data_IF_363017028612
#
_entry.id   IF_363017028612
#
_cell.length_a   1.000
_cell.length_b   1.000
_cell.length_c   1.000
_cell.angle_alpha   90.00
_cell.angle_beta   90.00
_cell.angle_gamma   90.00
#
_symmetry.space_group_name_H-M   'P 1'
#
loop_
_entity.id
_entity.type
_entity.pdbx_description
1 polymer ?
#
# COMPACT_ATOMS: atom_id res chain seq x y z
N UNK A 1 20.20 25.14 16.85
CA UNK A 1 20.27 24.50 15.93
C UNK A 1 21.29 24.12 14.69
N UNK A 2 22.01 23.77 14.78
CA UNK A 2 22.74 23.88 13.42
C UNK A 2 22.40 23.01 12.20
N UNK A 3 22.31 23.60 11.32
CA UNK A 3 21.47 23.75 9.94
C UNK A 3 22.94 22.53 9.25
N UNK A 4 22.00 21.81 8.48
CA UNK A 4 22.63 20.53 8.04
C UNK A 4 23.19 21.15 6.60
N UNK A 5 24.42 20.84 6.07
CA UNK A 5 24.66 21.53 4.35
C UNK A 5 24.41 20.54 4.15
N UNK A 6 23.30 20.18 3.53
CA UNK A 6 22.21 19.18 2.29
C UNK A 6 23.56 18.77 1.28
N UNK A 7 23.80 20.55 0.76
CA UNK A 7 24.68 20.19 -0.75
C UNK A 7 26.38 19.69 -0.89
N UNK A 8 27.13 19.57 0.72
CA UNK A 8 27.94 19.09 0.94
C UNK A 8 27.78 17.48 0.45
N UNK A 9 26.97 17.10 1.38
CA UNK A 9 26.52 15.73 1.97
C UNK A 9 26.19 15.15 -0.03
N UNK A 10 25.05 15.53 -1.02
CA UNK A 10 25.17 15.27 -2.30
C UNK A 10 26.40 15.31 -2.69
N UNK A 11 27.41 15.81 -2.64
CA UNK A 11 28.70 15.66 -3.83
C UNK A 11 29.66 15.18 -2.67
N UNK A 12 29.60 14.28 -1.07
CA UNK A 12 30.31 13.29 -1.11
C UNK A 12 30.37 11.57 -1.80
N UNK A 13 31.90 11.82 -1.84
CA UNK A 13 31.80 10.45 -3.27
C UNK A 13 31.35 9.61 -2.84
N UNK A 14 31.44 8.73 -1.27
CA UNK A 14 30.58 7.71 -0.83
C UNK A 14 28.87 7.63 -1.43
N UNK A 15 28.07 9.38 -0.96
CA UNK A 15 27.29 9.05 -1.30
C UNK A 15 26.76 8.91 -3.04
N UNK A 16 27.75 9.70 -4.12
CA UNK A 16 27.48 9.09 -5.38
C UNK A 16 27.74 7.78 -5.33
N UNK A 17 28.60 6.71 -4.88
CA UNK A 17 28.73 5.30 -5.07
C UNK A 17 27.70 4.71 -4.86
N UNK A 18 27.11 5.11 -3.54
CA UNK A 18 25.90 4.51 -2.71
C UNK A 18 24.63 4.39 -4.05
N UNK A 19 24.16 5.83 -4.65
CA UNK A 19 23.16 6.22 -5.55
C UNK A 19 23.61 5.50 -6.61
N UNK A 20 24.72 5.33 -7.13
CA UNK A 20 24.71 4.92 -8.46
C UNK A 20 24.64 3.18 -8.35
N UNK A 21 25.14 2.56 -7.60
CA UNK A 21 25.02 1.17 -7.25
C UNK A 21 23.90 0.89 -6.71
N UNK A 22 22.80 1.47 -6.40
CA UNK A 22 21.33 1.76 -6.21
C UNK A 22 20.53 1.67 -7.61
N UNK A 23 20.93 2.66 -8.32
CA UNK A 23 20.78 2.78 -9.60
C UNK A 23 20.83 1.78 -10.44
N UNK A 24 21.64 0.72 -10.52
CA UNK A 24 22.28 -0.19 -11.37
C UNK A 24 21.55 -1.18 -10.66
N UNK A 25 21.04 -1.53 -9.72
CA UNK A 25 20.22 -2.36 -9.20
C UNK A 25 19.04 -2.63 -9.61
N UNK A 26 18.52 -1.64 -9.99
CA UNK A 26 17.48 -1.74 -10.32
C UNK A 26 17.11 -1.29 -12.09
N UNK A 27 18.05 -1.49 -12.89
CA UNK A 27 18.34 -1.55 -13.83
C UNK A 27 17.78 -2.85 -15.01
N UNK A 28 17.29 -4.03 -14.36
CA UNK A 28 16.62 -4.62 -14.63
C UNK A 28 15.58 -4.91 -14.01
N UNK A 29 14.96 -4.20 -13.41
CA UNK A 29 13.40 -3.60 -13.01
C UNK A 29 13.53 -2.86 -14.13
N UNK A 30 12.51 -3.57 -15.21
CA UNK A 30 11.72 -2.89 -16.26
C UNK A 30 10.78 -1.84 -15.51
N UNK A 31 11.06 -0.72 -15.52
CA UNK A 31 10.02 0.36 -14.97
C UNK A 31 9.22 0.62 -16.06
N UNK A 32 7.96 0.19 -15.91
CA UNK A 32 7.15 0.81 -17.40
C UNK A 32 6.45 1.91 -16.37
N UNK A 33 7.64 3.04 -16.95
CA UNK A 33 7.10 4.29 -17.07
C UNK A 33 5.59 4.32 -17.72
N UNK A 34 4.91 4.40 -16.86
CA UNK A 34 3.69 4.89 -17.67
C UNK A 34 3.63 6.33 -18.68
N UNK A 35 3.53 5.61 -20.28
CA UNK A 35 4.12 6.58 -21.31
C UNK A 35 3.34 8.22 -20.98
N UNK A 36 3.84 8.81 -20.59
CA UNK A 36 2.92 10.39 -20.40
C UNK A 36 2.61 11.28 -21.74
N UNK A 37 1.19 10.70 -22.13
CA UNK A 37 0.46 11.61 -23.05
C UNK A 37 0.59 12.82 -22.96
N UNK A 38 1.65 13.34 -23.43
CA UNK A 38 1.46 15.09 -23.80
C UNK A 38 0.51 15.25 -24.57
N UNK A 39 -0.54 16.04 -23.94
CA UNK A 39 -1.45 16.56 -24.66
C UNK A 39 -0.80 17.59 -25.47
N UNK A 40 -1.05 17.45 -26.92
CA UNK A 40 -0.60 18.30 -27.84
C UNK A 40 -1.27 19.92 -27.30
N UNK A 41 -0.33 20.62 -27.16
CA UNK A 41 -0.27 22.08 -26.89
C UNK A 41 -1.27 22.60 -28.13
N UNK A 42 -2.07 22.24 -29.09
CA UNK A 42 -2.81 22.84 -30.17
C UNK A 42 -3.95 22.08 -30.13
N UNK A 43 -4.24 20.67 -28.88
CA UNK A 43 -5.60 20.69 -28.46
C UNK A 43 -6.47 21.48 -27.44
N UNK A 44 -5.16 22.39 -26.35
CA UNK A 44 -5.46 23.02 -25.36
C UNK A 44 -6.19 24.10 -26.17
N UNK A 45 -7.35 24.83 -25.51
CA UNK A 45 -7.68 25.89 -26.34
C UNK A 45 -6.95 26.89 -25.66
N UNK A 46 -6.47 28.11 -26.36
CA UNK A 46 -5.61 29.37 -25.57
C UNK A 46 -7.15 30.06 -25.03
N UNK A 47 -6.79 29.91 -23.54
CA UNK A 47 -7.88 30.31 -23.01
C UNK A 47 -7.14 31.57 -22.54
N UNK A 48 -7.90 32.94 -22.26
CA UNK A 48 -7.25 34.31 -21.54
C UNK A 48 -7.21 34.08 -20.33
N UNK A 49 -6.26 34.77 -19.70
CA UNK A 49 -5.87 34.76 -18.23
C UNK A 49 -7.50 35.19 -17.90
N UNK A 50 -8.40 36.43 -18.57
CA UNK A 50 -9.12 37.03 -18.37
C UNK A 50 -10.75 35.94 -18.22
N UNK A 51 -10.97 35.06 -19.44
CA UNK A 51 -11.21 34.50 -19.47
C UNK A 51 -11.64 32.93 -18.24
N UNK A 52 -10.26 32.60 -17.70
CA UNK A 52 -10.10 31.97 -16.90
C UNK A 52 -10.56 32.72 -15.48
N UNK A 53 -10.32 34.06 -15.35
CA UNK A 53 -10.35 34.47 -14.05
C UNK A 53 -12.20 34.61 -14.08
N UNK A 54 -13.15 34.98 -14.96
CA UNK A 54 -14.26 34.72 -15.22
C UNK A 54 -14.80 33.79 -14.75
N UNK A 55 -14.28 32.69 -15.66
CA UNK A 55 -15.11 31.49 -14.94
C UNK A 55 -14.81 30.63 -13.77
N UNK A 56 -14.14 31.00 -13.25
CA UNK A 56 -13.43 31.03 -11.61
C UNK A 56 -14.24 32.03 -10.63
N UNK A 57 -14.31 33.09 -11.20
CA UNK A 57 -15.51 33.80 -10.47
C UNK A 57 -16.92 33.21 -10.35
N UNK A 58 -17.78 32.87 -11.65
CA UNK A 58 -18.75 32.25 -12.12
C UNK A 58 -19.53 31.29 -11.31
N UNK A 59 -18.18 30.12 -11.12
CA UNK A 59 -18.49 28.95 -10.75
C UNK A 59 -18.19 29.03 -9.18
N UNK A 60 -17.91 30.30 -8.25
CA UNK A 60 -18.30 30.44 -7.14
C UNK A 60 -19.63 30.23 -6.25
N UNK A 61 -20.24 30.38 -7.13
CA UNK A 61 -21.63 29.91 -6.64
C UNK A 61 -22.93 28.99 -7.51
N UNK A 62 -22.43 27.55 -7.35
CA UNK A 62 -23.37 26.74 -7.32
C UNK A 62 -22.54 25.15 -6.70
N UNK A 63 -23.50 24.84 -5.56
CA UNK A 63 -23.44 23.77 -4.72
C UNK A 63 -23.86 22.88 -5.44
N UNK A 64 -23.48 22.46 -6.89
CA UNK A 64 -23.98 21.11 -7.69
C UNK A 64 -22.69 20.40 -7.04
N UNK A 65 -23.38 19.58 -6.74
CA UNK A 65 -22.80 18.12 -6.81
C UNK A 65 -21.75 17.44 -7.39
N UNK A 66 -20.96 17.06 -6.48
CA UNK A 66 -19.42 16.27 -6.78
C UNK A 66 -19.25 15.54 -7.96
N UNK A 67 -19.11 15.73 -9.39
CA UNK A 67 -18.90 15.19 -10.47
C UNK A 67 -17.49 14.47 -10.34
N UNK A 68 -16.77 14.09 -9.40
CA UNK A 68 -15.99 12.62 -9.67
C UNK A 68 -16.73 11.78 -9.21
N UNK A 69 -16.35 10.72 -10.52
CA UNK A 69 -16.86 9.44 -10.65
C UNK A 69 -16.72 8.28 -9.54
N UNK A 70 -17.27 8.57 -8.52
CA UNK A 70 -17.35 7.52 -7.08
C UNK A 70 -17.37 6.37 -7.46
N UNK A 71 -16.47 5.36 -8.07
CA UNK A 71 -16.56 4.34 -8.48
C UNK A 71 -17.25 3.49 -7.00
N UNK A 72 -18.44 3.94 -7.37
CA UNK A 72 -19.07 2.57 -6.38
C UNK A 72 -18.75 1.14 -6.23
N UNK A 73 -17.64 0.73 -5.93
CA UNK A 73 -17.64 -0.80 -5.88
C UNK A 73 -18.72 -1.24 -4.86
N UNK A 74 -19.50 -1.80 -5.68
CA UNK A 74 -20.51 -2.85 -5.00
C UNK A 74 -19.88 -4.25 -4.72
N UNK A 75 -19.11 -4.09 -3.44
CA UNK A 75 -18.82 -5.72 -2.94
C UNK A 75 -20.10 -6.84 -2.82
N UNK A 76 -20.50 -7.56 -3.60
CA UNK A 76 -21.29 -8.60 -3.47
C UNK A 76 -20.20 -9.53 -2.03
N UNK A 77 -22.02 -9.39 -1.17
CA UNK A 77 -21.30 -10.03 0.23
C UNK A 77 -21.31 -11.51 -0.04
N UNK A 78 -20.06 -11.73 -0.14
CA UNK A 78 -19.81 -13.09 -0.10
C UNK A 78 -20.07 -13.90 1.52
N UNK A 79 -20.18 -15.37 1.18
CA UNK A 79 -20.78 -16.00 2.50
C UNK A 79 -19.60 -15.90 3.20
N UNK A 80 -19.55 -15.74 4.10
CA UNK A 80 -18.41 -15.60 5.65
C UNK A 80 -18.43 -16.65 6.44
N UNK A 81 -17.87 -17.49 5.90
CA UNK A 81 -17.27 -18.63 6.96
C UNK A 81 -15.82 -18.80 6.88
N UNK A 82 -14.39 -18.04 6.78
CA UNK A 82 -13.76 -18.73 6.49
C UNK A 82 -12.72 -18.13 7.56
N UNK A 83 -12.31 -19.29 9.00
CA UNK A 83 -11.52 -19.14 9.72
C UNK A 83 -10.23 -18.34 9.80
N UNK A 84 -10.03 -17.71 8.87
CA UNK A 84 -8.23 -17.49 8.89
C UNK A 84 -7.74 -16.89 10.20
N UNK A 85 -8.60 -15.69 10.78
CA UNK A 85 -8.18 -15.15 12.09
C UNK A 85 -8.09 -16.11 13.00
N UNK A 86 -8.91 -17.19 13.00
CA UNK A 86 -8.29 -18.18 14.41
C UNK A 86 -7.00 -19.30 14.53
N UNK A 87 -6.93 -19.39 13.20
CA UNK A 87 -5.33 -19.56 12.72
C UNK A 87 -3.93 -19.00 13.56
N UNK A 88 -4.34 -17.72 13.77
CA UNK A 88 -2.97 -16.98 13.84
C UNK A 88 -3.67 -16.25 14.83
N UNK A 89 -4.63 -16.16 15.62
CA UNK A 89 -4.47 -15.69 16.84
C UNK A 89 -4.04 -16.23 18.31
N UNK A 90 -3.54 -17.18 17.94
CA UNK A 90 -2.71 -17.84 19.29
C UNK A 90 -1.52 -17.19 19.04
N UNK A 91 -0.99 -16.84 17.79
CA UNK A 91 0.55 -16.44 17.73
C UNK A 91 0.33 -14.64 17.56
N UNK A 92 -0.46 -14.12 17.70
CA UNK A 92 -0.68 -12.32 17.88
C UNK A 92 -1.02 -12.13 19.32
N UNK A 93 -1.74 -13.37 20.25
CA UNK A 93 -1.33 -13.33 21.76
C UNK A 93 0.00 -13.54 22.17
N UNK A 94 0.68 -14.47 21.29
CA UNK A 94 2.02 -14.22 21.77
C UNK A 94 3.06 -13.39 22.05
N UNK A 95 3.26 -13.26 23.44
CA UNK A 95 3.90 -11.98 23.06
C UNK A 95 5.94 -12.18 22.83
N UNK A 96 5.92 -12.98 22.61
CA UNK A 96 7.55 -13.55 21.77
C UNK A 96 7.50 -13.04 20.49
N UNK A 97 6.47 -13.31 20.07
CA UNK A 97 6.26 -13.02 18.39
C UNK A 97 6.41 -11.49 18.29
N UNK A 98 7.10 -11.27 17.40
CA UNK A 98 6.96 -9.52 17.41
C UNK A 98 6.64 -9.30 15.88
N UNK A 99 6.29 -10.10 14.95
CA UNK A 99 6.74 -10.14 13.26
C UNK A 99 5.53 -11.33 13.20
N UNK A 100 4.81 -11.56 12.20
CA UNK A 100 4.15 -12.58 11.20
C UNK A 100 4.44 -11.97 9.92
N UNK A 101 5.08 -13.07 9.11
CA UNK A 101 4.33 -12.57 8.03
C UNK A 101 4.43 -13.82 6.55
N UNK A 102 3.29 -13.62 5.68
CA UNK A 102 2.91 -14.34 4.78
C UNK A 102 2.86 -14.54 3.64
N UNK A 103 3.87 -15.26 2.75
CA UNK A 103 4.60 -14.76 1.77
C UNK A 103 3.77 -15.57 0.19
N UNK A 104 2.22 -15.72 0.75
CA UNK A 104 1.79 -16.35 -0.38
C UNK A 104 0.45 -17.78 0.60
N UNK A 105 -0.37 -17.94 -0.31
CA UNK A 105 -0.86 -19.30 0.08
C UNK A 105 -0.41 -20.10 -0.09
N UNK A 106 -0.95 -21.35 0.38
CA UNK A 106 -0.14 -22.28 1.24
C UNK A 106 1.44 -22.68 1.36
N UNK A 107 1.96 -21.50 1.52
CA UNK A 107 2.93 -21.40 2.30
C UNK A 107 3.18 -21.25 3.92
N UNK A 108 3.91 -22.12 4.29
CA UNK A 108 4.20 -21.66 5.87
C UNK A 108 4.53 -20.39 6.13
N UNK A 109 3.64 -20.33 7.48
CA UNK A 109 4.04 -18.68 8.25
C UNK A 109 5.85 -18.74 8.23
N UNK A 110 5.71 -17.35 8.36
CA UNK A 110 7.26 -16.87 9.05
C UNK A 110 7.05 -16.29 9.85
N UNK A 111 7.89 -16.17 11.05
CA UNK A 111 7.76 -15.71 12.90
C UNK A 111 8.81 -15.01 13.08
N UNK A 112 8.82 -14.16 13.07
CA UNK A 112 10.27 -13.39 13.82
C UNK A 112 9.87 -13.54 15.36
N UNK A 113 10.53 -14.25 16.51
CA UNK A 113 10.97 -14.69 17.62
C UNK A 113 11.72 -14.29 17.99
N UNK A 114 12.01 -12.96 19.27
CA UNK A 114 13.43 -12.86 19.86
C UNK A 114 14.36 -12.39 18.88
N UNK A 115 14.14 -11.60 17.43
CA UNK A 115 14.81 -10.90 16.43
C UNK A 115 15.31 -12.21 15.48
N UNK A 116 14.68 -13.55 15.96
CA UNK A 116 15.20 -14.85 15.20
C UNK A 116 13.86 -15.25 14.23
N UNK A 117 14.40 -15.62 13.01
CA UNK A 117 13.25 -16.36 11.68
C UNK A 117 13.01 -17.39 12.19
N UNK A 118 11.94 -17.64 12.65
CA UNK A 118 11.45 -19.43 12.82
C UNK A 118 10.34 -19.38 11.60
N UNK A 119 10.00 -20.68 10.80
CA UNK A 119 8.94 -21.42 9.97
C UNK A 119 7.77 -21.76 10.81
N UNK A 120 6.60 -21.68 11.03
CA UNK A 120 5.53 -22.20 11.58
C UNK A 120 4.95 -23.60 10.46
N UNK A 121 4.38 -24.61 11.26
CA UNK A 121 3.82 -25.35 10.07
C UNK A 121 2.68 -25.03 9.86
N UNK A 122 1.99 -23.80 10.41
CA UNK A 122 0.61 -23.33 9.72
C UNK A 122 0.64 -22.37 8.24
N UNK A 123 -0.28 -23.12 7.59
CA UNK A 123 -0.21 -22.72 6.44
C UNK A 123 -2.03 -22.17 5.91
N UNK A 124 -1.94 -20.96 5.20
CA UNK A 124 -3.25 -19.70 4.66
C UNK A 124 -3.54 -20.40 3.53
N UNK A 125 -4.53 -20.60 3.21
CA UNK A 125 -5.54 -20.53 2.10
C UNK A 125 -5.40 -18.97 1.36
N UNK A 126 -5.83 -19.21 0.01
CA UNK A 126 -6.08 -17.59 -0.33
C UNK A 126 -7.48 -16.83 0.32
N UNK A 127 -8.20 -17.58 1.09
CA UNK A 127 -9.68 -16.98 1.33
C UNK A 127 -9.01 -16.34 2.74
N UNK A 128 -8.43 -17.80 3.64
CA UNK A 128 -7.76 -17.66 4.89
C UNK A 128 -6.94 -16.22 4.97
N UNK A 129 -6.16 -15.76 3.92
CA UNK A 129 -5.39 -14.52 3.82
C UNK A 129 -5.92 -13.18 3.95
N UNK A 130 -7.38 -13.58 3.07
CA UNK A 130 -8.09 -12.56 2.51
C UNK A 130 -9.28 -11.80 3.84
N UNK A 131 -9.72 -13.11 4.33
CA UNK A 131 -10.56 -12.98 6.06
C UNK A 131 -9.44 -12.49 7.12
N UNK A 132 -8.71 -12.51 6.63
CA UNK A 132 -7.22 -11.98 8.05
C UNK A 132 -7.33 -10.20 7.16
N UNK A 133 -7.31 -9.95 5.88
CA UNK A 133 -6.63 -8.50 5.59
C UNK A 133 -8.10 -7.96 6.39
N UNK A 134 -8.95 -8.67 5.32
CA UNK A 134 -10.67 -8.08 6.00
C UNK A 134 -10.63 -7.70 7.25
N UNK A 135 -10.82 -8.56 8.69
CA UNK A 135 -10.92 -8.13 9.58
C UNK A 135 -10.30 -7.11 10.33
N UNK A 136 -8.93 -6.99 9.58
CA UNK A 136 -8.66 -5.81 9.71
C UNK A 136 -8.23 -4.35 9.01
N UNK A 137 -8.99 -4.70 8.14
CA UNK A 137 -9.48 -3.27 7.19
C UNK A 137 -11.08 -2.52 7.88
N UNK A 138 -11.68 -3.84 8.45
CA UNK A 138 -13.10 -3.47 9.19
C UNK A 138 -12.88 -3.21 10.13
N UNK A 139 -11.92 -3.22 11.07
CA UNK A 139 -11.55 -2.79 12.54
C UNK A 139 -10.77 -1.52 12.35
N UNK A 140 -10.46 -1.12 11.13
CA UNK A 140 -9.31 0.34 10.86
C UNK A 140 -10.95 1.13 9.85
N UNK A 141 -11.76 0.48 9.74
CA UNK A 141 -12.80 1.68 8.86
C UNK A 141 -12.07 1.83 7.31
N UNK A 142 -11.15 0.72 6.99
CA UNK A 142 -10.33 1.20 5.77
C UNK A 142 -10.69 0.29 4.85
N UNK A 143 -11.57 0.50 3.45
CA UNK A 143 -11.89 -0.39 2.64
C UNK A 143 -10.86 -1.06 1.95
N UNK A 144 -11.47 -2.32 1.89
CA UNK A 144 -9.80 -3.73 1.04
C UNK A 144 -9.99 -3.41 -0.18
N UNK A 145 -9.24 -2.78 -0.76
CA UNK A 145 -8.93 -3.01 -2.12
C UNK A 145 -7.95 -3.02 -2.55
N UNK A 146 -8.20 -3.90 -4.21
CA UNK A 146 -7.15 -4.23 -5.10
C UNK A 146 -5.65 -3.27 -4.99
N UNK A 147 -4.41 -4.21 -4.24
CA UNK A 147 -3.49 -3.54 -4.17
C UNK A 147 -2.70 -3.49 -2.60
N UNK A 148 -2.03 -2.58 -2.30
CA UNK A 148 -1.32 -2.90 -0.98
C UNK A 148 -2.34 -1.90 -0.39
N UNK A 149 -2.25 -2.36 0.99
CA UNK A 149 -2.99 -2.12 2.46
C UNK A 149 -1.81 -2.13 3.22
N UNK A 150 -2.20 -1.12 4.07
CA UNK A 150 -0.98 -0.82 5.17
C UNK A 150 -2.54 -0.14 6.54
N UNK A 151 -2.37 -0.75 7.47
CA UNK A 151 -3.24 -0.56 8.76
C UNK A 151 -2.83 -0.56 10.10
N UNK A 152 -3.24 -0.01 11.01
CA UNK A 152 -2.82 0.08 12.22
C UNK A 152 -4.08 -0.09 13.00
N UNK A 153 -3.94 -1.23 13.85
CA UNK A 153 -5.60 -1.53 14.58
C UNK A 153 -4.26 -2.29 15.80
N UNK A 154 -5.57 -1.41 16.75
CA UNK A 154 -4.20 -1.45 18.70
C UNK A 154 -2.83 -1.27 18.63
N UNK A 155 -2.33 -2.43 18.95
CA UNK A 155 -0.72 -2.68 18.71
C UNK A 155 -0.23 -3.46 17.92
N UNK A 156 -0.72 -3.53 16.45
CA UNK A 156 -0.13 -4.29 15.42
C UNK A 156 -0.20 -2.91 14.14
N UNK A 157 0.81 -2.94 13.32
CA UNK A 157 0.58 -2.44 12.46
C UNK A 157 0.38 -3.97 11.51
N UNK A 158 -0.50 -3.68 10.01
CA UNK A 158 -0.48 -4.97 9.24
C UNK A 158 -0.41 -4.03 7.69
N UNK A 159 0.97 -4.73 6.88
CA UNK A 159 0.99 -4.57 5.72
C UNK A 159 0.48 -6.07 4.65
N UNK A 160 -0.05 -5.43 3.51
CA UNK A 160 -0.31 -6.70 2.61
C UNK A 160 -0.58 -6.21 1.51
N UNK A 161 -0.65 -7.20 0.61
CA UNK A 161 -1.17 -6.79 -0.87
C UNK A 161 -2.53 -7.62 -1.19
N UNK A 162 -3.41 -7.28 -1.13
CA UNK A 162 -4.42 -7.81 -1.78
C UNK A 162 -4.60 -7.52 -3.34
N UNK A 163 -5.04 -8.96 -3.59
CA UNK A 163 -4.78 -9.22 -5.16
C UNK A 163 -5.49 -10.64 -5.26
N UNK A 164 -6.33 -10.58 -6.50
CA UNK A 164 -6.68 -11.46 -6.88
C UNK A 164 -6.22 -12.16 -8.23
N UNK A 165 -5.37 -11.52 -8.77
CA UNK A 165 -4.79 -11.58 -10.13
C UNK A 165 -3.26 -12.44 -9.56
N UNK A 166 -2.71 -11.26 -8.87
CA UNK A 166 -1.06 -11.97 -8.38
C UNK A 166 -1.04 -12.36 -6.85
N UNK A 167 0.00 -12.66 -5.96
CA UNK A 167 0.22 -13.95 -4.69
C UNK A 167 -0.01 -12.87 -3.73
N UNK A 168 -1.42 -13.24 -3.37
CA UNK A 168 -1.81 -12.64 -2.19
C UNK A 168 -0.76 -12.56 -0.47
N UNK A 169 -0.54 -11.30 -0.33
CA UNK A 169 0.62 -11.79 0.82
C UNK A 169 0.27 -10.53 2.10
N UNK A 170 0.97 -10.62 3.13
CA UNK A 170 1.03 -10.24 4.46
C UNK A 170 2.31 -10.12 5.38
N UNK A 171 2.05 -8.66 6.09
CA UNK A 171 2.90 -8.99 7.36
C UNK A 171 2.29 -8.36 8.62
N UNK A 172 2.38 -8.94 9.11
CA UNK A 172 2.02 -7.88 10.60
C UNK A 172 2.98 -8.04 12.03
N UNK A 173 3.31 -7.15 12.00
CA UNK A 173 4.31 -6.08 13.08
C UNK A 173 3.78 -5.71 14.40
N UNK A 174 4.18 -5.94 15.90
CA UNK A 174 3.74 -5.48 16.94
C UNK A 174 4.32 -4.14 16.77
N UNK A 175 3.85 -3.38 17.48
CA UNK A 175 4.10 -1.77 18.16
C UNK A 175 4.75 -1.75 18.86
#
# INVERSE_FOLDING_TARGET
MRSINVLGISKSPLIQEFTKEVFESYYDIGFAVPKKYVIDTNIVPAVSPNAFKRSLMENAVSTTEPVAGEKIYYVEGKPRAVNGMLKIKNLLNDPSVSRIECQGPNTPLILLRRGMKQFARISLTKEEIFDILDDFTEKSHIPLVEGVVHVVVDNFEISGIYSELIRSSFSVSRI
#
